data_IF_605691434705
#
_entry.id   IF_605691434705
#
_cell.length_a   1.000
_cell.length_b   1.000
_cell.length_c   1.000
_cell.angle_alpha   90.00
_cell.angle_beta   90.00
_cell.angle_gamma   90.00
#
_symmetry.space_group_name_H-M   'P 1'
#
loop_
_entity.id
_entity.type
_entity.pdbx_description
1 polymer ?
#
# COMPACT_ATOMS: atom_id res chain seq x y z
N UNK A 1 -12.26 19.78 12.18
CA UNK A 1 -13.16 19.12 12.82
C UNK A 1 -12.23 17.66 12.45
N UNK A 2 -12.09 16.66 13.29
CA UNK A 2 -11.48 14.90 12.71
C UNK A 2 -12.57 14.35 12.94
N UNK A 3 -13.01 13.48 12.11
CA UNK A 3 -13.69 12.32 12.14
C UNK A 3 -13.10 11.57 12.77
N UNK A 4 -14.19 10.57 13.51
CA UNK A 4 -13.59 9.33 14.34
C UNK A 4 -13.03 8.56 13.54
N UNK A 5 -12.27 7.69 14.03
CA UNK A 5 -11.73 6.72 12.79
C UNK A 5 -10.59 7.16 11.60
N UNK A 6 -10.42 8.33 12.14
CA UNK A 6 -8.94 9.38 11.15
C UNK A 6 -7.63 8.97 11.20
N UNK A 7 -6.99 7.96 10.12
CA UNK A 7 -5.68 7.75 10.31
C UNK A 7 -4.56 8.84 9.83
N UNK A 8 -3.25 8.72 10.66
CA UNK A 8 -2.52 9.72 10.22
C UNK A 8 -1.77 9.23 8.62
N UNK A 9 -0.79 9.32 8.29
CA UNK A 9 -0.39 9.02 7.24
C UNK A 9 0.76 7.06 7.19
N UNK A 10 1.21 7.05 8.46
CA UNK A 10 1.55 6.08 8.84
C UNK A 10 0.72 4.35 9.18
N UNK A 11 -0.77 5.34 10.14
CA UNK A 11 -1.35 4.69 10.62
C UNK A 11 -2.45 4.27 9.74
N UNK A 12 -2.62 4.93 8.57
CA UNK A 12 -3.15 4.43 7.22
C UNK A 12 -2.59 3.14 6.63
N UNK A 13 -1.40 2.71 6.44
CA UNK A 13 -0.73 1.65 5.87
C UNK A 13 -1.14 0.08 6.75
N UNK A 14 -1.27 0.71 8.07
CA UNK A 14 -1.39 -0.83 8.86
C UNK A 14 -2.79 -0.51 8.74
N UNK A 15 -3.80 0.47 9.01
CA UNK A 15 -5.15 0.25 8.77
C UNK A 15 -5.50 -0.68 7.72
N UNK A 16 -5.01 -0.27 6.39
CA UNK A 16 -4.96 -0.82 4.52
C UNK A 16 -4.34 -2.38 5.29
N UNK A 17 -3.89 -2.80 5.55
CA UNK A 17 -2.57 -3.88 6.04
C UNK A 17 -4.21 -5.04 6.53
N UNK A 18 -4.65 -4.11 7.70
CA UNK A 18 -5.65 -5.11 8.55
C UNK A 18 -7.06 -5.26 7.68
N UNK A 19 -7.64 -4.35 7.38
CA UNK A 19 -9.03 -3.94 6.93
C UNK A 19 -9.17 -4.33 5.76
N UNK A 20 -8.25 -4.52 5.26
CA UNK A 20 -8.16 -4.28 3.31
C UNK A 20 -8.35 -6.31 3.20
N UNK A 21 -9.40 -6.85 2.10
CA UNK A 21 -9.53 -7.76 1.49
C UNK A 21 -8.34 -7.78 0.40
N UNK A 22 -7.14 -8.29 0.43
CA UNK A 22 -6.16 -8.62 -0.72
C UNK A 22 -6.99 -9.28 -2.08
N UNK A 23 -8.10 -9.45 -2.20
CA UNK A 23 -9.16 -10.12 -3.86
C UNK A 23 -9.30 -9.00 -4.53
N UNK A 24 -8.76 -8.96 -5.58
CA UNK A 24 -9.17 -7.76 -6.92
C UNK A 24 -10.08 -7.58 -6.67
N UNK A 25 -9.94 -6.21 -6.95
CA UNK A 25 -11.41 -5.55 -6.98
C UNK A 25 -11.53 -5.13 -5.48
N UNK A 26 -11.25 -5.82 -4.59
CA UNK A 26 -11.63 -5.01 -3.22
C UNK A 26 -11.04 -4.01 -2.76
N UNK A 27 -11.91 -2.97 -2.23
CA UNK A 27 -11.44 -1.54 -1.89
C UNK A 27 -11.64 -1.19 -0.53
N UNK A 28 -11.03 -0.13 -0.05
CA UNK A 28 -11.70 0.34 1.47
C UNK A 28 -11.27 1.89 1.35
N UNK A 29 -12.35 2.89 2.03
CA UNK A 29 -12.36 3.91 1.60
C UNK A 29 -12.03 4.46 3.73
N UNK A 30 -10.98 5.24 4.01
CA UNK A 30 -10.97 5.92 5.00
C UNK A 30 -10.25 7.61 5.06
N UNK A 31 -10.40 8.26 6.20
CA UNK A 31 -10.47 9.56 6.12
C UNK A 31 -8.73 9.80 6.71
N UNK A 32 -7.59 10.31 6.21
CA UNK A 32 -6.60 10.69 6.78
C UNK A 32 -6.39 12.24 7.10
N UNK A 33 -5.30 12.20 7.96
CA UNK A 33 -5.14 13.41 8.46
C UNK A 33 -3.87 13.94 7.90
N UNK A 34 -3.54 14.93 7.17
CA UNK A 34 -2.42 15.70 7.08
C UNK A 34 -2.49 17.05 6.41
N UNK A 35 -1.32 17.85 6.44
CA UNK A 35 -0.74 18.80 5.85
C UNK A 35 -2.17 19.81 6.57
N UNK A 36 -2.53 19.70 8.05
CA UNK A 36 -3.72 20.11 8.32
C UNK A 36 -5.34 20.64 8.08
N UNK A 37 -5.28 18.96 7.26
CA UNK A 37 -6.64 18.63 6.44
C UNK A 37 -7.07 17.35 6.44
N UNK A 38 -8.15 17.11 6.59
CA UNK A 38 -9.21 15.95 6.83
C UNK A 38 -9.20 15.68 4.99
N UNK A 39 -8.43 14.37 4.83
CA UNK A 39 -8.72 14.00 3.42
C UNK A 39 -9.30 12.69 3.32
N UNK A 40 -10.48 12.35 2.53
CA UNK A 40 -11.23 10.58 2.30
C UNK A 40 -9.90 10.49 1.10
N UNK A 41 -9.66 9.29 1.37
CA UNK A 41 -8.69 8.34 0.86
C UNK A 41 -8.97 6.73 0.38
N UNK A 42 -9.21 6.71 -0.71
CA UNK A 42 -9.48 5.08 -0.83
C UNK A 42 -8.00 4.20 -1.64
N UNK A 43 -8.41 2.94 -0.78
CA UNK A 43 -7.48 1.70 -1.52
C UNK A 43 -8.22 0.74 -2.47
N UNK A 44 -7.17 0.37 -3.30
CA UNK A 44 -8.10 -0.61 -4.16
C UNK A 44 -7.19 -1.71 -4.45
N UNK A 45 -7.29 -2.96 -4.15
CA UNK A 45 -6.38 -3.56 -4.70
C UNK A 45 -6.85 -3.90 -6.47
N UNK A 46 -5.50 -4.07 -6.99
CA UNK A 46 -5.95 -4.22 -8.66
C UNK A 46 -5.50 -5.36 -8.95
N UNK A 47 -4.32 -6.17 -8.34
CA UNK A 47 -3.87 -7.16 -9.18
C UNK A 47 -3.45 -8.15 -8.04
N UNK A 48 -2.96 -9.65 -8.11
CA UNK A 48 -2.41 -10.61 -7.67
C UNK A 48 -0.86 -10.40 -8.43
N UNK A 49 -0.35 -10.44 -8.59
CA UNK A 49 1.37 -10.89 -9.08
C UNK A 49 2.00 -11.35 -8.26
N UNK A 50 3.00 -12.27 -9.22
CA UNK A 50 4.11 -12.53 -8.45
C UNK A 50 5.77 -11.22 -8.64
N UNK A 51 5.95 -10.60 -7.49
CA UNK A 51 7.60 -9.69 -7.47
C UNK A 51 8.57 -10.63 -7.11
N UNK A 52 9.99 -10.40 -7.98
CA UNK A 52 11.20 -10.70 -8.24
C UNK A 52 11.45 -9.65 -6.89
N UNK A 53 12.45 -10.25 -5.95
CA UNK A 53 13.18 -9.30 -5.14
C UNK A 53 14.33 -9.78 -4.42
N UNK A 54 15.41 -8.80 -3.78
CA UNK A 54 16.23 -9.67 -2.29
C UNK A 54 15.96 -10.72 -1.98
N UNK A 55 14.44 -11.41 -1.94
CA UNK A 55 13.81 -12.11 -1.13
C UNK A 55 13.40 -13.40 -1.98
N UNK A 56 13.78 -13.45 -3.29
CA UNK A 56 13.53 -14.07 -4.45
C UNK A 56 12.03 -13.67 -5.21
N UNK A 57 11.14 -14.81 -5.75
CA UNK A 57 9.81 -14.34 -5.94
C UNK A 57 8.64 -14.55 -4.87
N UNK A 58 7.73 -13.71 -5.05
CA UNK A 58 6.78 -13.29 -3.62
C UNK A 58 5.40 -13.42 -4.29
N UNK A 59 4.62 -14.05 -4.14
CA UNK A 59 3.43 -13.54 -4.72
C UNK A 59 2.88 -12.77 -3.69
N UNK A 60 2.26 -11.68 -4.42
CA UNK A 60 2.06 -10.13 -3.78
C UNK A 60 0.92 -9.70 -4.33
N UNK A 61 0.03 -8.99 -3.24
CA UNK A 61 -1.13 -8.31 -3.95
C UNK A 61 -1.25 -6.28 -4.10
N UNK A 62 -1.03 -6.54 -4.98
CA UNK A 62 -0.70 -4.82 -5.92
C UNK A 62 -1.95 -3.91 -5.72
N UNK A 63 -1.87 -2.93 -4.22
CA UNK A 63 -2.98 -2.05 -4.22
C UNK A 63 -2.63 -0.79 -4.43
N UNK A 64 -3.26 -0.05 -4.95
CA UNK A 64 -3.34 1.56 -5.23
C UNK A 64 -4.07 2.43 -4.68
N UNK A 65 -3.32 3.37 -4.00
CA UNK A 65 -3.62 4.26 -3.32
C UNK A 65 -4.19 5.54 -4.01
N UNK A 66 -5.69 6.14 -4.28
CA UNK A 66 -6.15 6.62 -4.66
C UNK A 66 -6.58 7.81 -3.98
N UNK A 67 -5.55 9.01 -3.97
CA UNK A 67 -5.28 10.37 -3.12
C UNK A 67 -6.19 11.47 -4.05
N UNK A 68 -7.04 12.33 -3.42
CA UNK A 68 -8.15 13.11 -3.76
C UNK A 68 -7.46 14.48 -4.72
N UNK A 69 -6.14 14.43 -4.40
CA UNK A 69 -4.80 16.24 -4.57
C UNK A 69 -4.20 16.20 -5.39
N UNK A 70 -3.50 17.07 -5.65
CA UNK A 70 -2.20 17.53 -6.17
C UNK A 70 -1.01 18.37 -5.29
N UNK A 71 -0.19 17.63 -5.02
CA UNK A 71 1.26 18.54 -4.24
C UNK A 71 2.26 17.85 -5.13
N UNK A 72 3.28 18.38 -4.68
CA UNK A 72 4.58 17.75 -4.81
C UNK A 72 4.52 16.58 -5.56
N UNK A 73 4.00 15.52 -5.00
CA UNK A 73 3.65 14.57 -5.99
C UNK A 73 2.04 14.99 -6.57
N UNK A 74 2.45 15.68 -8.07
CA UNK A 74 1.23 16.18 -8.64
C UNK A 74 0.78 14.69 -9.59
N UNK A 75 0.47 13.61 -9.07
CA UNK A 75 0.00 12.35 -9.54
C UNK A 75 -1.02 11.99 -8.87
N UNK A 76 -2.09 12.06 -9.14
CA UNK A 76 -3.71 11.42 -8.99
C UNK A 76 -3.48 9.90 -8.95
N UNK A 77 -3.31 9.11 -7.41
CA UNK A 77 -3.33 8.17 -6.73
C UNK A 77 -2.16 7.32 -8.10
N UNK A 78 -1.03 7.50 -7.91
CA UNK A 78 -0.19 6.88 -8.28
C UNK A 78 1.22 6.25 -7.39
N UNK A 79 0.17 6.14 -6.47
CA UNK A 79 1.30 5.34 -4.60
C UNK A 79 0.90 3.95 -4.73
N UNK A 80 1.46 3.26 -5.07
CA UNK A 80 1.27 1.77 -5.31
C UNK A 80 1.95 0.74 -3.56
N UNK A 81 1.03 -0.26 -3.79
CA UNK A 81 2.11 -0.49 -1.93
C UNK A 81 2.13 -2.25 -2.88
N UNK A 82 2.99 -2.99 -2.71
CA UNK A 82 2.55 -4.63 -2.97
C UNK A 82 2.70 -5.25 -1.32
N UNK A 83 1.75 -5.71 -1.22
CA UNK A 83 1.36 -6.73 -0.21
C UNK A 83 1.66 -8.25 -0.23
N UNK A 84 2.61 -8.91 0.44
CA UNK A 84 2.93 -10.65 0.30
C UNK A 84 0.69 -11.44 -0.04
N UNK A 85 0.98 -11.81 -0.65
CA UNK A 85 -0.67 -12.56 -0.79
C UNK A 85 -0.66 -13.96 0.12
N UNK A 86 0.06 -13.82 1.67
CA UNK A 86 -0.79 -14.44 2.84
C UNK A 86 -0.90 -13.71 3.89
N UNK A 87 -1.25 -14.57 4.84
CA UNK A 87 -1.90 -13.97 6.24
C UNK A 87 -0.91 -13.08 7.21
N UNK A 88 0.39 -12.97 6.99
CA UNK A 88 1.41 -11.93 7.46
C UNK A 88 1.37 -10.66 6.51
N UNK A 89 0.70 -10.86 5.35
CA UNK A 89 0.55 -9.19 4.79
C UNK A 89 1.36 -8.30 4.18
N UNK A 90 2.62 -8.69 4.45
CA UNK A 90 3.90 -8.02 5.13
C UNK A 90 4.00 -6.76 3.46
N UNK A 91 4.31 -6.00 3.60
CA UNK A 91 4.54 -4.78 2.57
C UNK A 91 6.03 -4.83 2.16
N UNK A 92 6.22 -5.77 0.96
CA UNK A 92 7.00 -5.61 0.18
C UNK A 92 7.91 -4.89 -0.36
N UNK A 93 7.16 -4.04 -1.34
CA UNK A 93 7.56 -2.77 -2.14
C UNK A 93 6.49 -1.83 -1.98
N UNK A 94 6.85 -0.07 -1.87
CA UNK A 94 5.91 0.79 -2.76
C UNK A 94 7.13 1.34 -3.65
N UNK A 95 5.97 2.19 -4.66
CA UNK A 95 5.98 2.89 -5.89
C UNK A 95 5.11 3.52 -5.63
N UNK A 96 5.88 4.85 -5.86
CA UNK A 96 5.26 6.46 -5.62
C UNK A 96 6.03 7.12 -7.34
N UNK A 97 4.49 7.08 -8.38
CA UNK A 97 5.20 8.16 -9.99
C UNK A 97 5.78 9.72 -9.17
N UNK A 98 6.29 9.93 -9.99
CA UNK A 98 6.39 11.89 -10.02
C UNK A 98 6.99 12.16 -11.42
N UNK A 99 6.82 12.99 -11.63
CA UNK A 99 6.91 13.89 -12.94
C UNK A 99 7.92 13.19 -13.68
N UNK A 100 8.98 13.06 -13.22
CA UNK A 100 10.33 12.62 -14.03
C UNK A 100 10.28 11.12 -13.77
N UNK A 101 9.50 10.43 -13.46
CA UNK A 101 10.32 8.92 -13.05
C UNK A 101 9.33 8.33 -12.19
N UNK A 102 9.79 7.24 -11.06
CA UNK A 102 9.54 6.84 -9.72
C UNK A 102 10.33 6.83 -8.49
N UNK A 103 9.71 6.82 -7.19
CA UNK A 103 10.44 6.61 -6.20
C UNK A 103 9.70 5.03 -6.13
N UNK A 104 10.82 4.31 -5.78
CA UNK A 104 10.52 2.60 -5.69
C UNK A 104 11.53 2.18 -3.86
N UNK A 105 10.61 1.85 -3.07
CA UNK A 105 11.10 2.04 -1.88
C UNK A 105 10.73 -0.09 -1.76
N UNK A 106 12.35 -0.91 -1.59
CA UNK A 106 11.98 -2.45 -1.35
C UNK A 106 12.47 -2.67 -0.22
N UNK A 107 11.45 -3.72 0.46
CA UNK A 107 12.22 -4.57 1.79
C UNK A 107 13.41 -5.21 1.63
N UNK A 108 14.27 -4.63 1.90
CA UNK A 108 15.87 -5.16 1.75
C UNK A 108 15.88 -6.70 2.51
N UNK A 109 15.31 -6.39 3.96
CA UNK A 109 15.65 -7.76 4.86
C UNK A 109 14.29 -8.41 5.56
N UNK A 110 13.99 -8.87 6.37
CA UNK A 110 13.13 -9.15 7.72
C UNK A 110 12.28 -9.90 7.00
N UNK A 111 11.83 -10.38 5.28
CA UNK A 111 11.00 -11.19 5.05
C UNK A 111 11.41 -12.92 4.84
N UNK A 112 11.08 -13.32 6.25
CA UNK A 112 11.30 -15.26 5.98
C UNK A 112 10.68 -15.56 5.51
N UNK A 113 11.05 -16.56 4.60
CA UNK A 113 10.64 -17.06 3.96
C UNK A 113 9.35 -18.33 4.99
N UNK A 114 8.43 -18.64 5.20
CA UNK A 114 7.88 -19.65 5.80
C UNK A 114 8.37 -20.69 5.46
N UNK A 115 8.91 -21.56 6.14
CA UNK A 115 9.49 -22.91 6.28
C UNK A 115 8.37 -23.73 6.34
N UNK A 116 8.04 -23.99 4.89
CA UNK A 116 7.24 -25.37 4.72
C UNK A 116 8.50 -26.42 5.19
N UNK A 117 8.11 -26.75 6.17
CA UNK A 117 8.51 -28.24 7.26
C UNK A 117 7.28 -29.03 6.69
N UNK A 118 7.60 -29.92 5.91
CA UNK A 118 6.63 -31.36 5.66
C UNK A 118 6.10 -31.88 6.84
#
# INVERSE_FOLDING_TARGET
>A
EMPPGTQDIISCLYYARSELSLRPGSFLTMNVYHDKKNRKLDVIVEEIETLNGPWGEVETARVLVVMPFQGLFLNKGNIRVWFTNDDRRIPVRMKAKVIIGSIVADLVSGLQASSSTP
#
